data_IF_274400709548
#
_entry.id   IF_274400709548
#
_cell.length_a   1.000
_cell.length_b   1.000
_cell.length_c   1.000
_cell.angle_alpha   90.00
_cell.angle_beta   90.00
_cell.angle_gamma   90.00
#
_symmetry.space_group_name_H-M   'P 1'
#
loop_
_entity.id
_entity.type
_entity.pdbx_description
1 polymer ?
#
# COMPACT_ATOMS: atom_id res chain seq x y z
N UNK A 1 6.74 57.40 45.15
CA UNK A 1 8.11 57.56 45.43
C UNK A 1 8.29 57.51 43.66
N UNK A 2 8.05 58.35 43.01
CA UNK A 2 8.73 59.68 42.69
C UNK A 2 9.83 59.60 41.38
N UNK A 3 9.30 60.01 39.81
CA UNK A 3 9.38 60.91 39.71
C UNK A 3 10.59 61.48 39.24
N UNK A 4 11.29 61.69 38.02
CA UNK A 4 11.76 63.03 37.50
C UNK A 4 12.13 63.11 35.83
N UNK A 5 11.19 63.15 34.93
CA UNK A 5 11.04 64.28 34.67
C UNK A 5 11.84 65.12 33.39
N UNK A 6 11.11 64.83 32.19
CA UNK A 6 11.40 65.86 30.92
C UNK A 6 12.16 67.81 31.09
N UNK A 7 12.69 67.67 29.97
CA UNK A 7 12.01 68.07 28.82
C UNK A 7 12.52 68.61 27.33
N UNK A 8 12.02 68.27 26.01
CA UNK A 8 11.33 68.81 25.28
C UNK A 8 11.34 69.61 24.08
N UNK A 9 10.81 69.36 23.04
CA UNK A 9 10.57 69.95 22.04
C UNK A 9 11.15 71.19 20.94
N UNK A 10 11.05 71.51 19.70
CA UNK A 10 10.26 71.63 18.73
C UNK A 10 10.60 71.76 17.58
N UNK A 11 9.66 70.96 16.70
CA UNK A 11 9.54 71.91 15.04
C UNK A 11 10.78 72.57 14.49
N UNK A 12 10.49 72.20 12.58
CA UNK A 12 9.93 73.11 12.07
C UNK A 12 10.66 72.51 10.42
N UNK A 13 9.89 72.64 9.66
CA UNK A 13 9.70 73.15 8.00
C UNK A 13 10.90 73.35 6.83
N UNK A 14 11.08 73.49 5.64
CA UNK A 14 10.35 72.41 4.45
C UNK A 14 11.65 72.81 3.14
N UNK A 15 11.11 71.97 2.15
CA UNK A 15 11.70 72.40 0.77
C UNK A 15 12.94 72.59 0.13
N UNK A 16 13.32 71.56 -0.74
CA UNK A 16 13.84 71.86 -2.40
C UNK A 16 13.58 71.17 -3.23
N UNK A 17 13.14 71.60 -4.75
CA UNK A 17 13.21 71.14 -5.88
C UNK A 17 14.06 70.88 -6.53
N UNK A 18 14.87 69.61 -7.01
CA UNK A 18 15.94 69.81 -7.93
C UNK A 18 15.56 68.58 -9.14
N UNK A 19 15.28 69.12 -10.76
CA UNK A 19 15.25 69.22 -11.75
C UNK A 19 16.11 68.05 -12.24
N UNK A 20 15.83 66.74 -12.79
CA UNK A 20 16.34 66.14 -13.84
C UNK A 20 16.04 65.95 -14.73
N UNK A 21 16.22 66.30 -15.97
CA UNK A 21 15.28 65.69 -17.21
C UNK A 21 16.05 64.69 -17.75
N UNK A 22 15.92 63.88 -17.69
CA UNK A 22 16.00 62.08 -18.62
C UNK A 22 15.47 62.13 -19.97
N UNK A 23 16.31 62.15 -20.55
CA UNK A 23 16.03 61.96 -22.58
C UNK A 23 15.56 60.33 -22.45
N UNK A 24 14.58 60.11 -23.33
CA UNK A 24 14.03 59.04 -23.67
C UNK A 24 14.64 58.25 -25.13
N UNK A 25 15.16 57.37 -25.19
CA UNK A 25 15.56 56.75 -25.92
C UNK A 25 15.36 55.24 -25.97
N UNK A 26 14.10 54.92 -26.68
CA UNK A 26 13.71 53.88 -26.80
C UNK A 26 14.11 53.19 -27.74
N UNK A 27 14.86 51.74 -27.08
CA UNK A 27 16.02 51.06 -28.07
C UNK A 27 15.02 49.67 -27.90
N UNK A 28 14.38 49.36 -28.98
CA UNK A 28 13.72 47.84 -29.10
C UNK A 28 14.57 46.91 -29.10
N UNK A 29 14.49 45.94 -28.34
CA UNK A 29 15.29 44.63 -28.41
C UNK A 29 14.46 43.69 -28.56
N UNK A 30 15.54 43.20 -30.03
CA UNK A 30 13.96 41.74 -30.48
C UNK A 30 14.25 40.78 -29.36
N UNK A 31 13.20 40.18 -29.38
CA UNK A 31 12.91 39.33 -28.28
C UNK A 31 12.77 37.79 -29.10
N UNK A 32 14.41 37.25 -28.82
CA UNK A 32 14.17 35.61 -29.47
C UNK A 32 13.48 35.07 -28.75
N UNK A 33 12.29 34.83 -28.95
CA UNK A 33 11.49 33.51 -28.77
C UNK A 33 12.32 32.05 -28.69
N UNK A 34 12.84 31.63 -27.53
CA UNK A 34 13.39 30.29 -27.87
C UNK A 34 12.53 29.72 -27.38
N UNK A 35 11.88 28.73 -28.57
CA UNK A 35 10.81 27.81 -28.63
C UNK A 35 11.92 26.61 -27.93
N UNK A 36 11.22 26.19 -26.66
CA UNK A 36 11.96 24.72 -26.25
C UNK A 36 10.99 24.14 -26.67
N UNK A 37 11.40 23.93 -27.96
CA UNK A 37 10.43 22.20 -28.49
C UNK A 37 10.77 21.83 -27.01
N UNK A 38 9.80 20.77 -26.29
CA UNK A 38 9.64 19.94 -26.03
C UNK A 38 10.24 18.66 -26.43
N UNK A 39 11.92 18.18 -25.86
CA UNK A 39 11.83 17.41 -26.27
C UNK A 39 11.33 16.22 -25.73
N UNK A 40 11.05 15.00 -26.37
CA UNK A 40 9.94 14.35 -25.62
C UNK A 40 10.38 13.48 -24.35
N UNK A 41 9.98 13.89 -23.32
CA UNK A 41 10.69 13.56 -21.94
C UNK A 41 10.45 12.49 -21.68
N UNK A 42 11.99 11.47 -21.61
CA UNK A 42 12.40 10.24 -21.44
C UNK A 42 11.57 9.69 -20.50
N UNK A 43 10.42 9.39 -20.30
CA UNK A 43 9.53 8.91 -19.90
C UNK A 43 10.40 8.01 -18.87
N UNK A 44 10.12 8.03 -17.15
CA UNK A 44 10.45 7.24 -16.35
C UNK A 44 10.52 5.85 -16.88
N UNK A 45 11.92 5.55 -15.59
CA UNK A 45 12.69 4.32 -15.63
C UNK A 45 11.15 3.21 -14.75
N UNK A 46 10.40 2.46 -15.73
CA UNK A 46 9.17 1.90 -15.06
C UNK A 46 9.69 0.18 -14.35
N UNK A 47 9.63 -0.23 -13.38
CA UNK A 47 9.60 -1.44 -12.74
C UNK A 47 8.55 -2.35 -12.08
N UNK A 48 8.47 -3.48 -12.30
CA UNK A 48 6.98 -3.94 -11.24
C UNK A 48 7.63 -5.22 -10.01
N UNK A 49 6.91 -5.30 -9.80
CA UNK A 49 6.92 -6.04 -8.32
C UNK A 49 6.38 -7.13 -8.09
N UNK A 50 6.26 -8.27 -7.83
CA UNK A 50 7.19 -9.35 -8.24
C UNK A 50 7.98 -8.91 -9.16
N UNK A 51 9.14 -9.75 -9.47
CA UNK A 51 9.57 -9.70 -10.77
C UNK A 51 9.64 -10.90 -11.51
N UNK A 52 9.03 -12.01 -10.87
CA UNK A 52 8.34 -13.23 -11.15
C UNK A 52 7.13 -13.82 -10.37
N UNK A 53 5.91 -13.86 -11.08
CA UNK A 53 4.73 -14.36 -10.66
C UNK A 53 5.24 -16.22 -10.43
N UNK A 54 4.51 -16.55 -9.14
CA UNK A 54 4.57 -18.02 -8.75
C UNK A 54 3.21 -18.30 -8.04
N UNK A 55 2.83 -19.02 -9.08
CA UNK A 55 0.88 -19.62 -8.49
C UNK A 55 0.59 -20.86 -8.18
N UNK A 56 0.97 -21.53 -7.13
CA UNK A 56 0.57 -22.66 -6.85
C UNK A 56 -0.65 -23.38 -6.18
N UNK A 57 -1.32 -24.20 -6.75
CA UNK A 57 -2.81 -24.45 -5.97
C UNK A 57 -4.13 -23.89 -7.31
N UNK A 58 -5.05 -23.89 -6.75
CA UNK A 58 -6.22 -23.54 -7.22
C UNK A 58 -6.81 -21.85 -6.72
N UNK A 59 -6.10 -22.10 -5.58
CA UNK A 59 -6.71 -20.48 -4.44
C UNK A 59 -5.72 -19.57 -4.38
N UNK A 60 -4.21 -19.68 -4.95
CA UNK A 60 -3.46 -18.99 -5.34
C UNK A 60 -3.80 -17.47 -6.22
N UNK A 61 -3.52 -16.61 -5.44
CA UNK A 61 -3.34 -15.11 -6.33
C UNK A 61 -1.86 -14.18 -5.80
N UNK A 62 -1.65 -13.66 -6.70
CA UNK A 62 -0.86 -13.16 -6.97
C UNK A 62 -1.04 -11.53 -7.34
N UNK A 63 -0.69 -10.63 -6.45
CA UNK A 63 -0.82 -9.15 -6.63
C UNK A 63 0.61 -8.49 -7.52
N UNK A 64 0.57 -7.88 -8.55
CA UNK A 64 1.56 -6.99 -8.96
C UNK A 64 1.37 -5.60 -8.78
N UNK A 65 2.67 -4.95 -8.55
CA UNK A 65 2.55 -3.56 -8.65
C UNK A 65 3.70 -2.74 -9.29
N UNK A 66 2.91 -1.95 -10.44
CA UNK A 66 4.26 -0.70 -11.21
C UNK A 66 4.37 -0.03 -10.59
N UNK A 67 5.93 0.55 -10.24
CA UNK A 67 6.48 1.88 -9.91
C UNK A 67 7.27 2.13 -11.65
N UNK A 68 6.92 3.61 -10.96
CA UNK A 68 8.23 4.56 -12.52
C UNK A 68 8.89 5.58 -11.25
N UNK A 69 10.22 4.97 -12.00
CA UNK A 69 11.05 6.39 -11.09
C UNK A 69 11.29 7.21 -12.27
N UNK A 70 10.65 8.92 -12.01
CA UNK A 70 10.67 9.62 -13.03
C UNK A 70 12.75 10.38 -13.35
N UNK A 71 12.51 10.86 -14.36
CA UNK A 71 13.67 11.70 -14.20
C UNK A 71 14.33 12.55 -12.99
N UNK A 72 13.54 13.26 -12.35
CA UNK A 72 14.06 13.94 -11.05
C UNK A 72 13.91 13.57 -10.36
N UNK A 73 14.14 11.85 -10.17
CA UNK A 73 14.76 10.66 -9.10
C UNK A 73 13.25 10.57 -8.15
N UNK A 74 11.98 11.09 -8.63
CA UNK A 74 10.24 10.87 -7.76
C UNK A 74 9.92 9.47 -8.04
N UNK A 75 9.10 8.50 -7.38
CA UNK A 75 8.77 7.49 -7.47
C UNK A 75 7.58 7.65 -7.48
N UNK A 76 6.12 6.96 -8.48
CA UNK A 76 5.12 6.85 -8.83
C UNK A 76 4.33 5.56 -8.64
N UNK A 77 3.63 5.48 -8.26
CA UNK A 77 2.78 3.68 -8.60
C UNK A 77 1.88 4.19 -9.36
N UNK A 78 2.09 3.54 -10.55
CA UNK A 78 1.38 3.38 -11.96
C UNK A 78 0.13 1.99 -12.32
N UNK A 79 0.41 1.39 -11.06
CA UNK A 79 -0.34 -0.01 -11.31
C UNK A 79 -2.06 0.13 -11.92
N UNK A 80 -2.59 0.92 -11.95
CA UNK A 80 -3.61 1.51 -12.52
C UNK A 80 -3.53 1.99 -13.38
N UNK A 81 -2.64 2.91 -14.38
CA UNK A 81 -2.59 3.03 -15.40
C UNK A 81 -2.01 2.32 -16.50
N UNK A 82 -1.15 1.05 -15.94
CA UNK A 82 -1.05 -0.21 -16.99
C UNK A 82 -1.93 -0.72 -17.94
N UNK A 83 -1.60 -1.19 -19.17
CA UNK A 83 -2.04 -2.28 -20.01
C UNK A 83 -1.52 -3.27 -19.95
N UNK A 84 -2.06 -4.15 -18.55
CA UNK A 84 -1.66 -5.52 -18.01
C UNK A 84 -2.32 -6.55 -19.28
N UNK A 85 -1.37 -7.80 -20.40
CA UNK A 85 -1.86 -8.73 -20.62
C UNK A 85 -1.09 -9.79 -20.51
N UNK A 86 -2.18 -11.37 -20.82
CA UNK A 86 -1.01 -12.43 -20.55
C UNK A 86 -0.49 -13.34 -21.84
N UNK A 87 0.28 -13.19 -22.30
CA UNK A 87 1.10 -13.97 -23.52
C UNK A 87 0.06 -14.95 -23.82
N UNK A 88 -0.21 -16.06 -22.69
CA UNK A 88 -1.14 -17.10 -23.06
C UNK A 88 -2.55 -16.92 -21.64
N UNK A 89 -3.71 -16.57 -22.04
CA UNK A 89 -4.72 -16.59 -21.16
C UNK A 89 -5.21 -18.11 -20.74
N UNK A 90 -4.58 -18.70 -21.31
CA UNK A 90 -5.23 -19.88 -20.87
C UNK A 90 -4.81 -20.92 -19.95
N UNK A 91 -3.74 -20.32 -19.43
CA UNK A 91 -2.74 -20.54 -18.00
C UNK A 91 -2.85 -19.68 -16.90
N UNK A 92 -3.32 -18.66 -17.06
CA UNK A 92 -3.59 -17.45 -15.92
C UNK A 92 -4.35 -16.48 -16.32
N UNK A 93 -5.19 -16.03 -15.24
CA UNK A 93 -6.31 -14.79 -16.08
C UNK A 93 -5.56 -13.77 -14.76
N UNK A 94 -6.33 -12.62 -15.04
CA UNK A 94 -5.64 -10.93 -14.64
C UNK A 94 -7.42 -10.63 -14.06
N UNK A 95 -7.07 -10.22 -12.37
CA UNK A 95 -8.36 -9.91 -12.01
C UNK A 95 -8.08 -8.61 -11.61
N UNK A 96 -7.85 -7.25 -11.67
CA UNK A 96 -7.57 -5.82 -11.26
C UNK A 96 -5.77 -6.15 -11.50
N UNK A 97 -5.72 -5.82 -10.38
CA UNK A 97 -3.75 -6.63 -10.06
C UNK A 97 -3.45 -7.24 -10.06
N UNK A 98 -4.32 -8.19 -9.32
CA UNK A 98 -4.01 -10.24 -9.30
C UNK A 98 -3.83 -11.02 -10.53
N UNK A 99 -3.14 -11.96 -10.45
CA UNK A 99 -3.16 -12.71 -11.59
C UNK A 99 -3.83 -14.24 -10.56
N UNK A 100 -4.75 -14.65 -11.10
CA UNK A 100 -4.99 -16.12 -10.39
C UNK A 100 -4.49 -17.57 -11.72
N UNK A 101 -4.17 -18.56 -10.87
CA UNK A 101 -3.90 -19.88 -12.08
C UNK A 101 -5.24 -20.39 -12.65
N UNK A 102 -4.98 -20.88 -13.87
CA UNK A 102 -6.62 -21.32 -14.50
C UNK A 102 -5.81 -22.50 -14.81
N UNK A 103 -4.84 -23.04 -15.27
CA UNK A 103 -4.02 -24.20 -15.63
C UNK A 103 -1.97 -24.39 -15.37
N UNK A 104 -1.65 -25.14 -15.10
CA UNK A 104 -0.50 -25.82 -15.36
C UNK A 104 0.97 -25.07 -16.48
N UNK A 105 1.47 -24.46 -16.20
CA UNK A 105 2.10 -24.31 -16.62
C UNK A 105 2.95 -22.60 -16.96
N UNK A 106 3.95 -22.32 -17.80
CA UNK A 106 4.70 -21.03 -18.10
C UNK A 106 4.25 -20.03 -19.01
N UNK A 107 3.71 -18.79 -18.43
CA UNK A 107 3.59 -17.68 -19.42
C UNK A 107 4.08 -16.29 -19.10
N UNK A 108 3.93 -15.40 -19.75
CA UNK A 108 4.43 -13.58 -19.44
C UNK A 108 3.09 -12.74 -19.53
N UNK A 109 3.28 -12.35 -18.13
CA UNK A 109 2.46 -10.96 -18.00
C UNK A 109 3.15 -9.66 -18.38
N UNK A 110 2.56 -9.04 -19.71
CA UNK A 110 2.98 -8.23 -20.57
C UNK A 110 2.68 -6.83 -19.86
N UNK A 111 3.04 -5.90 -19.36
CA UNK A 111 2.44 -5.02 -18.84
C UNK A 111 3.42 -3.25 -20.01
N UNK A 112 2.24 -2.96 -20.35
CA UNK A 112 2.32 -1.56 -21.50
C UNK A 112 2.57 -0.31 -20.60
N UNK A 113 2.80 0.50 -20.56
CA UNK A 113 2.64 1.91 -20.08
C UNK A 113 3.61 3.10 -21.06
N UNK A 114 2.89 3.54 -21.88
CA UNK A 114 3.11 4.94 -22.64
C UNK A 114 4.13 4.23 -23.40
N UNK A 115 4.31 3.30 -24.20
CA UNK A 115 5.51 2.95 -25.05
C UNK A 115 6.20 1.67 -24.34
N UNK A 116 7.04 2.02 -22.88
CA UNK A 116 7.36 0.84 -22.43
C UNK A 116 6.87 -0.43 -21.96
N UNK A 117 7.57 -1.76 -22.68
CA UNK A 117 6.34 -2.45 -22.28
C UNK A 117 8.21 -3.57 -20.70
N UNK A 118 7.33 -4.11 -20.08
CA UNK A 118 7.98 -4.59 -18.95
C UNK A 118 7.29 -6.15 -18.81
N UNK A 119 8.07 -7.19 -19.38
CA UNK A 119 7.92 -8.58 -19.64
C UNK A 119 7.96 -9.16 -18.04
N UNK A 120 6.93 -9.71 -17.52
CA UNK A 120 7.29 -10.50 -16.35
C UNK A 120 6.94 -12.08 -16.11
N UNK A 121 7.56 -13.32 -15.85
CA UNK A 121 7.27 -14.78 -15.83
C UNK A 121 6.17 -14.67 -14.93
N UNK A 122 4.82 -15.81 -15.49
CA UNK A 122 4.19 -16.55 -14.48
C UNK A 122 4.55 -17.68 -15.06
N UNK A 123 4.57 -18.33 -13.73
CA UNK A 123 4.64 -20.27 -13.73
C UNK A 123 3.16 -20.36 -12.72
N UNK A 124 2.62 -21.08 -12.96
CA UNK A 124 1.19 -21.97 -12.47
C UNK A 124 1.73 -23.17 -12.49
N UNK A 125 1.53 -23.56 -11.16
CA UNK A 125 2.08 -25.33 -10.57
C UNK A 125 0.88 -25.63 -9.67
N UNK A 126 0.36 -27.17 -10.12
CA UNK A 126 -0.50 -28.02 -9.71
C UNK A 126 -1.88 -26.74 -9.20
N UNK A 127 -2.59 -25.88 -10.49
CA UNK A 127 -3.62 -25.14 -10.39
C UNK A 127 -5.34 -25.71 -10.40
N UNK A 128 -5.34 -27.03 -11.03
CA UNK A 128 -6.33 -27.91 -10.34
C UNK A 128 -6.33 -28.57 -9.10
N UNK A 129 -4.93 -28.43 -7.97
CA UNK A 129 -5.32 -28.61 -6.53
C UNK A 129 -6.25 -27.69 -5.80
N UNK A 130 -7.36 -28.08 -5.17
CA UNK A 130 -7.68 -27.18 -4.29
C UNK A 130 -6.67 -27.37 -3.06
N UNK A 131 -5.72 -26.97 -1.97
CA UNK A 131 -4.92 -26.81 -1.09
C UNK A 131 -6.18 -27.31 -0.06
N UNK A 132 -5.41 -28.45 0.85
CA UNK A 132 -5.91 -27.97 2.32
C UNK A 132 -6.25 -26.68 2.65
N UNK A 133 -6.98 -26.31 4.27
CA UNK A 133 -7.50 -25.65 4.60
C UNK A 133 -6.11 -25.45 5.80
N UNK A 134 -5.32 -24.23 5.53
CA UNK A 134 -4.32 -24.14 6.54
C UNK A 134 -4.70 -22.91 7.89
N UNK A 135 -4.61 -23.53 9.03
CA UNK A 135 -4.84 -22.69 10.10
C UNK A 135 -3.80 -21.39 9.93
N UNK A 136 -2.99 -21.60 9.42
CA UNK A 136 -1.89 -20.53 9.22
C UNK A 136 -2.23 -19.47 8.27
N UNK A 137 -2.51 -19.93 6.87
CA UNK A 137 -2.86 -19.05 5.71
C UNK A 137 -4.37 -18.26 5.91
N UNK A 138 -5.28 -19.25 6.25
CA UNK A 138 -6.88 -19.14 5.89
C UNK A 138 -7.70 -18.77 7.42
N UNK A 139 -7.14 -19.14 8.57
CA UNK A 139 -7.57 -18.65 9.99
C UNK A 139 -7.57 -17.29 10.69
N UNK A 140 -6.09 -17.78 10.71
CA UNK A 140 -4.60 -16.62 11.06
C UNK A 140 -4.78 -15.58 10.83
N UNK A 141 -5.27 -15.00 9.42
CA UNK A 141 -4.99 -13.45 9.39
C UNK A 141 -6.17 -12.96 9.78
N UNK A 142 -7.61 -13.70 9.77
CA UNK A 142 -9.02 -13.76 10.43
C UNK A 142 -8.73 -12.65 11.41
N UNK A 143 -8.20 -13.55 12.51
CA UNK A 143 -7.60 -13.01 13.86
C UNK A 143 -7.03 -11.64 14.29
N UNK A 144 -6.15 -11.41 13.54
CA UNK A 144 -5.00 -10.68 12.86
C UNK A 144 -5.98 -9.21 12.66
N UNK A 145 -6.66 -9.68 11.27
CA UNK A 145 -7.33 -8.16 10.83
C UNK A 145 -8.69 -8.07 11.84
N UNK A 146 -9.13 -8.87 13.08
CA UNK A 146 -10.08 -8.78 13.63
C UNK A 146 -9.79 -8.17 14.96
N UNK A 147 -8.41 -8.26 15.26
CA UNK A 147 -7.68 -7.75 16.47
C UNK A 147 -7.45 -8.59 17.55
N UNK A 148 -7.74 -9.93 17.48
CA UNK A 148 -7.95 -10.47 18.15
C UNK A 148 -6.61 -10.94 19.16
N UNK A 149 -6.03 -11.18 18.34
CA UNK A 149 -4.50 -11.37 18.66
C UNK A 149 -3.33 -10.08 18.80
N UNK A 150 -4.18 -9.16 18.90
CA UNK A 150 -3.18 -7.74 19.56
C UNK A 150 -2.79 -8.13 20.90
N UNK A 151 -1.57 -6.89 20.87
CA UNK A 151 -1.56 -7.11 23.06
C UNK A 151 -2.03 -6.52 23.36
N UNK A 152 -3.25 -5.49 23.33
CA UNK A 152 -4.36 -4.98 24.11
C UNK A 152 -5.13 -6.11 24.39
N UNK A 153 -5.44 -7.22 23.88
CA UNK A 153 -6.26 -8.38 24.02
C UNK A 153 -5.68 -9.47 23.78
N UNK A 154 -6.28 -11.01 23.54
CA UNK A 154 -5.49 -12.09 23.84
C UNK A 154 -4.25 -12.46 23.35
N UNK A 155 -3.84 -11.58 22.20
CA UNK A 155 -2.35 -11.38 21.94
C UNK A 155 -1.88 -10.74 23.19
N UNK A 156 -1.66 -10.24 24.01
CA UNK A 156 -0.79 -9.42 25.24
C UNK A 156 -0.41 -11.42 25.72
N UNK A 157 1.02 -10.90 26.53
CA UNK A 157 1.71 -12.02 27.25
C UNK A 157 0.68 -12.73 27.84
N UNK A 158 0.01 -12.35 28.80
CA UNK A 158 -0.86 -13.14 29.92
C UNK A 158 -1.81 -13.98 29.07
N UNK A 159 -2.86 -13.16 27.94
CA UNK A 159 -3.94 -13.13 27.15
C UNK A 159 -4.79 -12.65 28.63
N UNK A 160 -6.42 -13.28 27.84
CA UNK A 160 -7.27 -12.11 28.79
C UNK A 160 -8.46 -13.61 28.88
N UNK A 161 -9.07 -13.74 30.16
CA UNK A 161 -9.76 -14.65 30.87
C UNK A 161 -9.42 -15.85 30.44
N UNK A 162 -8.57 -16.64 30.87
CA UNK A 162 -7.88 -17.85 30.80
C UNK A 162 -7.39 -17.97 29.08
N UNK A 163 -7.25 -17.40 27.88
CA UNK A 163 -7.37 -17.38 26.67
C UNK A 163 -6.28 -16.39 26.34
N UNK A 164 -5.07 -17.07 25.32
CA UNK A 164 -4.04 -16.35 24.36
C UNK A 164 -4.48 -16.93 23.27
N UNK A 165 -3.51 -16.18 22.41
CA UNK A 165 -2.93 -16.12 21.45
C UNK A 165 -1.60 -15.46 21.44
N UNK A 166 -0.86 -16.28 20.40
CA UNK A 166 0.04 -15.86 19.76
C UNK A 166 -0.09 -14.32 19.60
N UNK A 167 0.96 -13.39 19.69
CA UNK A 167 0.81 -11.59 19.15
C UNK A 167 1.27 -11.88 17.69
N UNK A 168 0.66 -11.24 16.56
CA UNK A 168 0.26 -11.40 15.48
C UNK A 168 0.49 -12.46 15.01
N UNK A 169 0.47 -13.53 15.27
CA UNK A 169 0.17 -15.25 15.49
C UNK A 169 1.65 -15.48 14.47
N UNK A 170 2.56 -14.97 15.68
CA UNK A 170 3.87 -15.72 15.66
C UNK A 170 3.88 -16.94 16.18
N UNK A 171 3.42 -17.87 16.86
CA UNK A 171 3.09 -19.07 16.88
C UNK A 171 1.79 -20.00 16.82
N UNK A 172 1.95 -20.09 15.20
CA UNK A 172 0.45 -21.08 14.45
C UNK A 172 -0.18 -22.04 14.90
N UNK A 173 1.35 -22.36 15.56
CA UNK A 173 1.08 -24.15 15.97
C UNK A 173 0.34 -24.32 17.25
N UNK A 174 1.29 -23.41 18.65
CA UNK A 174 0.49 -23.51 19.47
C UNK A 174 -0.75 -22.61 19.77
N UNK A 175 -1.14 -21.82 18.79
CA UNK A 175 -2.26 -20.96 18.55
C UNK A 175 -3.36 -21.97 18.19
N UNK A 176 -3.11 -22.55 17.11
CA UNK A 176 -3.68 -23.72 17.22
C UNK A 176 -4.33 -24.84 18.03
N UNK A 177 -3.25 -25.11 18.64
CA UNK A 177 -3.89 -25.92 19.91
C UNK A 177 -4.49 -25.03 21.13
N UNK A 178 -4.21 -23.83 21.11
CA UNK A 178 -5.00 -23.39 22.49
C UNK A 178 -6.42 -22.87 22.08
N UNK A 179 -6.45 -22.69 20.66
CA UNK A 179 -7.64 -22.33 20.01
C UNK A 179 -8.65 -24.33 20.03
N UNK A 180 -8.21 -25.11 19.71
CA UNK A 180 -8.48 -26.83 19.23
C UNK A 180 -8.32 -27.60 20.88
N UNK A 181 -7.83 -27.67 21.39
CA UNK A 181 -7.32 -28.52 22.43
C UNK A 181 -7.14 -28.08 24.08
N UNK A 182 -6.54 -26.62 24.27
CA UNK A 182 -6.30 -26.71 25.63
C UNK A 182 -7.44 -26.45 26.61
N UNK A 183 -8.47 -26.35 26.01
CA UNK A 183 -10.01 -26.17 26.89
C UNK A 183 -11.05 -26.53 26.02
N UNK A 184 -11.42 -28.07 25.36
CA UNK A 184 -12.21 -28.65 24.63
C UNK A 184 -13.28 -28.62 24.32
N UNK A 185 -14.46 -28.32 24.46
CA UNK A 185 -15.71 -27.79 23.74
C UNK A 185 -16.30 -26.54 24.81
N UNK A 186 -15.06 -25.67 25.20
CA UNK A 186 -15.59 -24.43 25.54
C UNK A 186 -15.18 -23.46 24.20
N UNK A 187 -14.26 -23.41 23.48
CA UNK A 187 -14.22 -22.41 22.17
C UNK A 187 -14.77 -22.88 21.55
N UNK A 188 -14.51 -24.28 20.81
CA UNK A 188 -15.00 -24.86 19.55
C UNK A 188 -16.27 -25.51 19.64
N UNK A 189 -17.31 -25.60 19.32
CA UNK A 189 -18.43 -26.48 19.09
C UNK A 189 -17.99 -27.26 18.11
N UNK A 190 -17.46 -28.36 17.60
CA UNK A 190 -17.51 -29.15 16.92
C UNK A 190 -19.30 -30.01 16.09
N UNK A 191 -19.80 -30.72 17.14
CA UNK A 191 -20.94 -30.47 16.98
C UNK A 191 -22.24 -29.91 16.16
N UNK A 192 -21.74 -28.51 16.61
CA UNK A 192 -22.88 -27.28 16.14
C UNK A 192 -21.40 -26.16 16.02
N UNK A 193 -20.97 -26.19 14.91
CA UNK A 193 -20.01 -25.17 14.98
C UNK A 193 -20.54 -23.59 14.82
N UNK A 194 -21.46 -23.13 14.31
CA UNK A 194 -22.06 -21.80 14.52
C UNK A 194 -21.97 -21.37 16.17
N UNK A 195 -22.48 -22.47 16.69
CA UNK A 195 -22.93 -22.17 18.48
C UNK A 195 -21.04 -22.37 19.36
N UNK A 196 -20.35 -22.02 18.61
CA UNK A 196 -18.81 -21.92 18.96
C UNK A 196 -18.54 -20.27 19.71
N UNK A 197 -18.37 -20.94 21.12
CA UNK A 197 -18.27 -19.21 21.85
C UNK A 197 -17.18 -18.72 20.73
N UNK A 198 -16.79 -19.06 20.39
CA UNK A 198 -15.21 -17.75 19.75
C UNK A 198 -15.79 -17.55 18.33
N UNK A 199 -17.20 -17.66 17.72
CA UNK A 199 -18.14 -17.32 17.05
C UNK A 199 -18.99 -16.59 17.69
N UNK A 200 -19.57 -16.62 18.56
CA UNK A 200 -20.34 -16.08 19.45
C UNK A 200 -19.57 -14.59 19.87
N UNK A 201 -18.87 -14.70 20.45
CA UNK A 201 -17.92 -13.68 21.02
C UNK A 201 -17.20 -12.71 20.15
N UNK A 202 -17.04 -13.71 18.85
CA UNK A 202 -16.56 -12.29 17.55
C UNK A 202 -17.23 -11.66 16.98
N UNK A 203 -18.75 -11.98 17.16
CA UNK A 203 -19.78 -11.06 16.53
C UNK A 203 -20.56 -10.58 17.30
N UNK A 204 -20.55 -10.69 18.45
CA UNK A 204 -21.28 -9.80 20.05
C UNK A 204 -21.96 -10.31 20.53
N UNK A 205 -23.02 -11.70 19.93
CA UNK A 205 -23.93 -12.36 20.41
C UNK A 205 -24.07 -12.53 22.34
N UNK A 206 -22.83 -12.75 22.29
CA UNK A 206 -22.64 -12.56 23.77
C UNK A 206 -21.50 -12.16 24.46
N UNK A 207 -21.35 -11.55 25.44
CA UNK A 207 -20.34 -10.46 26.19
C UNK A 207 -18.85 -11.23 25.82
N UNK A 208 -17.97 -10.34 25.64
CA UNK A 208 -16.45 -10.46 25.02
C UNK A 208 -15.71 -10.89 25.95
#
# INVERSE_FOLDING_TARGET
MTMLRFPGRTSSLPRFLMLVVAALMCGTRPTVNAGVVDEPAREGVVKVYPSEIRLATSRDEQSFVVQVTHSNGLTGDITSEVQATLLNPTLAKIDGNRVLPLADGATELHLVWRGQTVVVPVICDQAAVDRPISFRLDVMPVFMKSGCNQGSCHGAARGKDGFRLSLFGFDPAGDYYRLTREQPGRRLNLAVPRDSLLLEKAIGAVSH
#
